data_IF_021824449498
#
_entry.id   IF_021824449498
#
_cell.length_a   1.000
_cell.length_b   1.000
_cell.length_c   1.000
_cell.angle_alpha   90.00
_cell.angle_beta   90.00
_cell.angle_gamma   90.00
#
_symmetry.space_group_name_H-M   'P 1'
#
loop_
_entity.id
_entity.type
_entity.pdbx_description
1 polymer ?
#
# COMPACT_ATOMS: atom_id res chain seq x y z
N UNK A 1 18.43 2.55 -18.69
CA UNK A 1 16.67 2.15 -18.58
C UNK A 1 16.72 2.64 -17.13
N UNK A 2 16.36 3.70 -16.55
CA UNK A 2 15.27 4.56 -15.71
C UNK A 2 14.60 3.88 -14.37
N UNK A 3 15.26 4.17 -13.09
CA UNK A 3 15.34 3.73 -12.18
C UNK A 3 13.51 5.08 -11.64
N UNK A 4 12.70 4.02 -12.19
CA UNK A 4 11.28 5.01 -11.64
C UNK A 4 11.13 5.31 -10.51
N UNK A 5 11.11 6.38 -10.12
CA UNK A 5 10.92 6.60 -8.13
C UNK A 5 9.83 6.18 -7.99
N UNK A 6 9.14 4.78 -7.59
CA UNK A 6 9.05 4.51 -7.00
C UNK A 6 10.02 3.90 -5.40
N UNK A 7 9.76 4.93 -4.35
CA UNK A 7 9.89 4.41 -3.15
C UNK A 7 9.83 3.04 -2.58
N UNK A 8 10.18 1.97 -2.83
CA UNK A 8 9.73 1.19 -1.93
C UNK A 8 9.84 1.41 -0.21
N UNK A 9 8.44 1.90 0.22
CA UNK A 9 8.39 2.59 1.18
C UNK A 9 8.31 1.18 2.42
N UNK A 10 8.89 0.27 1.95
CA UNK A 10 9.26 -0.64 3.10
C UNK A 10 9.16 -2.23 2.49
N UNK A 11 10.55 -2.44 2.65
CA UNK A 11 11.57 -3.60 2.52
C UNK A 11 11.41 -4.39 3.71
N UNK A 12 10.31 -4.41 5.11
CA UNK A 12 10.55 -4.95 6.02
C UNK A 12 10.09 -6.17 5.66
N UNK A 13 11.06 -7.32 6.36
CA UNK A 13 11.00 -8.98 6.35
C UNK A 13 9.43 -8.90 7.07
N UNK A 14 9.19 -9.72 6.61
CA UNK A 14 7.10 -10.03 6.81
C UNK A 14 7.24 -10.78 9.11
N UNK A 15 7.83 -10.52 9.30
CA UNK A 15 8.94 -10.89 11.11
C UNK A 15 8.32 -9.40 11.56
N UNK A 16 8.36 -8.10 10.82
CA UNK A 16 7.72 -6.92 11.73
C UNK A 16 6.31 -7.14 11.81
N UNK A 17 5.13 -7.18 12.81
CA UNK A 17 4.50 -6.66 13.03
C UNK A 17 3.97 -5.16 12.58
N UNK A 18 3.97 -4.37 11.12
CA UNK A 18 3.36 -3.78 11.10
C UNK A 18 1.23 -3.51 11.26
N UNK A 19 1.54 -2.78 12.04
CA UNK A 19 0.22 -2.90 12.83
C UNK A 19 -0.54 -1.49 11.97
N UNK A 20 -1.99 -1.13 12.69
CA UNK A 20 -3.00 -0.30 12.42
C UNK A 20 -2.01 1.01 12.33
N UNK A 21 -1.82 1.05 13.57
CA UNK A 21 -0.85 2.80 13.73
C UNK A 21 0.21 3.13 12.32
N UNK A 22 0.87 1.97 12.06
CA UNK A 22 1.96 2.15 10.81
C UNK A 22 1.00 2.16 9.29
N UNK A 23 -0.02 1.87 8.99
CA UNK A 23 -1.20 1.94 8.05
C UNK A 23 -1.68 3.04 8.02
N UNK A 24 -2.45 3.76 9.14
CA UNK A 24 -2.35 5.46 9.44
C UNK A 24 -1.42 6.55 9.03
N UNK A 25 -0.28 6.53 9.88
CA UNK A 25 0.74 6.60 9.81
C UNK A 25 1.54 6.63 8.12
N UNK A 26 1.34 5.77 7.08
CA UNK A 26 1.48 5.64 5.45
C UNK A 26 0.68 6.30 4.71
N UNK A 27 -0.97 6.08 5.17
CA UNK A 27 -2.15 7.21 4.69
C UNK A 27 -2.33 8.04 5.19
N UNK A 28 -1.72 9.19 6.05
CA UNK A 28 -1.19 10.40 6.71
C UNK A 28 -0.23 11.19 5.27
N UNK A 29 0.66 10.38 4.65
CA UNK A 29 1.48 10.71 3.91
C UNK A 29 1.32 10.23 2.05
N UNK A 30 -0.20 10.15 1.97
CA UNK A 30 -0.53 9.30 0.87
C UNK A 30 -2.19 10.21 0.58
N UNK A 31 -2.47 10.44 -0.85
CA UNK A 31 -3.48 10.87 -1.11
C UNK A 31 -4.31 9.88 -1.44
N UNK A 32 -3.49 8.87 -2.11
CA UNK A 32 -4.83 8.03 -3.12
C UNK A 32 -3.77 5.91 -2.24
N UNK A 33 -5.29 5.69 -2.39
CA UNK A 33 -4.79 4.28 -1.70
C UNK A 33 -5.13 2.93 -2.86
N UNK A 34 -4.18 2.02 -3.07
CA UNK A 34 -4.60 1.12 -4.18
C UNK A 34 -4.71 -0.30 -3.07
N UNK A 35 -5.61 -0.95 -2.88
CA UNK A 35 -5.31 -2.46 -2.09
C UNK A 35 -5.93 -3.07 -2.83
N UNK A 36 -5.10 -4.42 -2.94
CA UNK A 36 -4.93 -5.63 -3.50
C UNK A 36 -5.31 -6.78 -2.78
N UNK A 37 -6.52 -7.50 -3.02
CA UNK A 37 -7.29 -8.97 -2.11
C UNK A 37 -7.12 -9.68 -3.12
N UNK A 38 -5.91 -10.11 -3.34
CA UNK A 38 -5.91 -11.33 -4.67
C UNK A 38 -6.52 -11.37 -5.80
N UNK A 39 -7.52 -11.23 -6.25
CA UNK A 39 -8.25 -11.34 -7.67
C UNK A 39 -8.97 -9.50 -7.94
N UNK A 40 -9.28 -9.12 -6.35
CA UNK A 40 -9.91 -7.66 -6.34
C UNK A 40 -8.93 -6.72 -6.23
N UNK A 41 -9.22 -6.16 -6.65
CA UNK A 41 -8.63 -4.44 -6.77
C UNK A 41 -9.60 -3.53 -5.84
N UNK A 42 -8.93 -2.79 -5.30
CA UNK A 42 -9.84 -1.36 -4.80
C UNK A 42 -9.38 -0.54 -4.44
N UNK A 43 -9.28 0.75 -5.17
CA UNK A 43 -8.85 1.64 -5.22
C UNK A 43 -9.80 2.92 -4.16
N UNK A 44 -9.08 3.36 -3.45
CA UNK A 44 -9.95 4.36 -2.59
C UNK A 44 -9.19 5.60 -1.98
N UNK A 45 -9.64 6.38 -1.23
CA UNK A 45 -8.41 7.73 -0.96
C UNK A 45 -8.29 7.35 0.62
N UNK A 46 -6.95 7.81 0.41
CA UNK A 46 -6.07 7.61 2.07
C UNK A 46 -6.71 7.98 2.81
N UNK A 47 -7.51 9.09 2.67
CA UNK A 47 -8.49 9.59 4.00
C UNK A 47 -9.73 8.83 4.48
N UNK A 48 -10.36 7.73 3.29
CA UNK A 48 -11.38 7.27 3.71
C UNK A 48 -11.17 6.10 5.31
N UNK A 49 -11.85 6.03 5.81
CA UNK A 49 -12.44 5.24 7.36
C UNK A 49 -12.16 3.94 7.44
N UNK A 50 -12.33 3.28 5.94
CA UNK A 50 -12.14 2.20 6.20
C UNK A 50 -10.44 1.66 5.62
N UNK A 51 -9.62 2.51 5.04
CA UNK A 51 -8.10 2.79 4.43
C UNK A 51 -7.26 1.57 4.55
N UNK A 52 -7.37 2.11 6.51
CA UNK A 52 -6.31 1.35 7.39
C UNK A 52 -7.00 -0.07 7.82
N UNK A 53 -8.23 -0.28 7.74
CA UNK A 53 -8.87 -1.79 7.55
C UNK A 53 -8.62 -2.89 6.36
N UNK A 54 -8.48 -2.16 4.85
CA UNK A 54 -8.36 -2.48 3.91
C UNK A 54 -6.47 -2.63 3.93
N UNK A 55 -6.27 -2.11 4.19
CA UNK A 55 -4.45 -2.48 4.38
C UNK A 55 -4.48 -3.17 5.28
N UNK A 56 -5.36 -3.49 6.56
CA UNK A 56 -4.92 -4.64 6.95
C UNK A 56 -5.29 -6.43 6.70
N UNK A 57 -4.85 -7.22 6.78
CA UNK A 57 -4.77 -8.74 6.82
C UNK A 57 -5.79 -9.13 7.84
N UNK A 58 -6.03 -10.11 7.68
CA UNK A 58 -7.21 -11.14 8.30
C UNK A 58 -6.72 -11.30 9.87
N UNK A 59 -5.09 -10.94 9.84
CA UNK A 59 -4.37 -11.59 11.14
C UNK A 59 -4.18 -10.05 11.86
N UNK A 60 -4.47 -9.04 11.45
CA UNK A 60 -4.29 -7.39 11.98
C UNK A 60 -3.04 -7.44 11.54
N UNK A 61 -2.06 -7.35 11.03
CA UNK A 61 -1.02 -7.11 9.99
C UNK A 61 -0.86 -6.90 8.92
N UNK A 62 -0.34 -5.55 8.41
CA UNK A 62 -0.30 -4.80 7.20
C UNK A 62 0.04 -5.78 6.02
N UNK A 63 -0.66 -5.94 5.02
CA UNK A 63 -0.43 -6.52 3.94
C UNK A 63 1.14 -5.97 2.86
N UNK A 64 1.93 -6.71 2.79
CA UNK A 64 2.80 -6.48 2.38
C UNK A 64 2.74 -7.23 0.59
N UNK A 65 3.39 -7.12 -0.46
CA UNK A 65 4.24 -5.73 -0.21
C UNK A 65 3.32 -4.20 -0.21
N UNK A 66 3.85 -3.11 0.43
CA UNK A 66 3.99 -1.84 0.34
C UNK A 66 4.98 -0.98 -0.74
N UNK A 67 4.56 -0.60 -1.91
CA UNK A 67 4.78 0.38 -2.08
C UNK A 67 4.43 1.97 -2.42
N UNK A 68 5.25 2.47 -2.04
CA UNK A 68 4.59 4.26 -2.56
C UNK A 68 5.20 4.67 -3.77
N UNK A 69 4.28 5.32 -4.09
CA UNK A 69 5.34 5.95 -5.53
C UNK A 69 4.46 7.93 -5.39
N UNK A 70 5.00 8.72 -5.14
CA UNK A 70 4.80 9.80 -4.58
C UNK A 70 4.24 9.57 -3.66
N UNK A 71 2.65 10.45 -3.66
CA UNK A 71 1.48 10.52 -2.99
C UNK A 71 0.43 9.52 -3.22
N UNK A 72 0.90 8.31 -3.80
CA UNK A 72 0.07 7.50 -4.12
C UNK A 72 0.76 6.04 -3.16
N UNK A 73 -0.19 5.06 -2.62
CA UNK A 73 0.07 4.11 -1.30
C UNK A 73 -0.53 3.13 -2.78
N UNK A 74 0.23 1.70 -2.39
CA UNK A 74 -0.11 0.43 -3.23
C UNK A 74 0.34 -0.81 -2.20
N UNK A 75 -0.67 -0.99 -1.27
CA UNK A 75 -0.60 -2.32 -0.78
C UNK A 75 -1.14 -3.56 -1.18
N UNK A 76 -0.42 -4.69 -0.75
CA UNK A 76 -0.83 -5.70 -1.84
C UNK A 76 0.19 -6.15 -3.05
N UNK A 77 0.67 -6.77 -3.67
CA UNK A 77 1.18 -6.85 -5.55
C UNK A 77 -0.43 -6.93 -6.41
N UNK A 78 0.00 -6.01 -7.12
CA UNK A 78 -1.35 -5.61 -8.38
C UNK A 78 -0.05 -4.87 -9.37
N UNK A 79 -0.32 -6.06 -10.44
CA UNK A 79 0.61 -5.42 -11.49
C UNK A 79 0.27 -4.34 -11.92
N UNK A 80 -0.99 -4.10 -12.24
CA UNK A 80 -1.87 -3.01 -13.07
C UNK A 80 -1.59 -1.73 -12.40
N UNK A 81 -1.65 -1.25 -10.88
CA UNK A 81 -1.42 -0.46 -10.30
C UNK A 81 0.24 0.17 -9.84
N UNK A 82 1.13 -1.20 -9.71
CA UNK A 82 2.47 -1.03 -10.17
C UNK A 82 3.01 -0.43 -11.61
N UNK A 83 2.18 -0.75 -12.46
CA UNK A 83 2.50 -0.07 -14.34
C UNK A 83 1.79 0.62 -14.41
N UNK A 84 0.48 1.43 -13.65
CA UNK A 84 -0.19 2.94 -13.58
C UNK A 84 1.04 3.97 -12.74
N UNK A 85 1.15 3.48 -11.69
CA UNK A 85 2.88 4.23 -10.98
C UNK A 85 3.23 4.18 -11.40
N UNK A 86 4.70 3.40 -11.79
CA UNK A 86 5.74 2.98 -12.13
C UNK A 86 5.67 3.42 -13.51
N UNK A 87 4.24 4.51 -14.46
CA UNK A 87 4.61 4.52 -15.98
C UNK A 87 5.93 4.58 -16.53
#
# INVERSE_FOLDING_TARGET
MDARGAEIADRTPASRKLGRADAEALLADAETLYVAKGRKQTELSASDQGAADLMLGPTGNLRAPVVRVGTTLIVGYHEEALNQALG
#
